data_IF_744212944235
#
_entry.id   IF_744212944235
#
_cell.length_a   1.000
_cell.length_b   1.000
_cell.length_c   1.000
_cell.angle_alpha   90.00
_cell.angle_beta   90.00
_cell.angle_gamma   90.00
#
_symmetry.space_group_name_H-M   'P 1'
#
loop_
_entity.id
_entity.type
_entity.pdbx_description
1 polymer ?
#
# COMPACT_ATOMS: atom_id res chain seq x y z
N UNK A 1 6.42 -84.70 -12.00
CA UNK A 1 7.46 -83.61 -12.15
C UNK A 1 7.51 -82.65 -13.06
N UNK A 2 8.00 -81.50 -12.73
CA UNK A 2 7.98 -80.23 -13.57
C UNK A 2 8.61 -80.33 -14.95
N UNK A 3 7.87 -79.73 -16.13
CA UNK A 3 8.64 -79.50 -17.21
C UNK A 3 8.25 -78.14 -17.63
N UNK A 4 8.72 -76.94 -17.53
CA UNK A 4 8.12 -75.41 -17.36
C UNK A 4 8.45 -75.09 -18.97
N UNK A 5 7.73 -74.59 -19.71
CA UNK A 5 7.97 -74.42 -21.18
C UNK A 5 7.61 -72.66 -21.11
N UNK A 6 8.91 -72.19 -21.95
CA UNK A 6 8.87 -70.86 -21.79
C UNK A 6 8.43 -70.22 -23.15
N UNK A 7 7.20 -69.17 -23.11
CA UNK A 7 6.64 -69.04 -24.27
C UNK A 7 7.33 -67.14 -24.04
N UNK A 8 7.54 -66.71 -25.22
CA UNK A 8 8.32 -65.72 -25.78
C UNK A 8 7.04 -64.83 -25.97
N UNK A 9 6.63 -63.67 -25.21
CA UNK A 9 5.32 -63.01 -26.05
C UNK A 9 6.44 -61.52 -26.81
N UNK A 10 6.31 -61.60 -27.88
CA UNK A 10 6.58 -59.87 -28.85
C UNK A 10 5.36 -58.82 -28.52
N UNK A 11 5.31 -57.81 -28.41
CA UNK A 11 4.90 -57.09 -27.61
C UNK A 11 4.47 -56.02 -28.76
N UNK A 12 3.60 -56.31 -29.51
CA UNK A 12 3.88 -54.96 -30.46
C UNK A 12 2.78 -53.98 -29.73
N UNK A 13 3.53 -52.70 -30.21
CA UNK A 13 3.55 -51.50 -30.08
C UNK A 13 2.59 -50.85 -30.85
N UNK A 14 1.13 -49.84 -30.61
CA UNK A 14 0.23 -49.63 -31.26
C UNK A 14 0.48 -48.14 -31.12
N UNK A 15 1.34 -46.91 -31.78
CA UNK A 15 1.01 -45.69 -32.05
C UNK A 15 0.17 -44.62 -31.98
N UNK A 16 -0.54 -44.52 -30.79
CA UNK A 16 -1.82 -44.04 -30.92
C UNK A 16 -1.52 -42.55 -31.24
N UNK A 17 -1.51 -41.58 -32.31
CA UNK A 17 -1.63 -40.53 -32.20
C UNK A 17 -2.05 -39.38 -31.54
N UNK A 18 -1.14 -38.77 -30.23
CA UNK A 18 -1.87 -37.90 -30.00
C UNK A 18 -2.69 -36.87 -31.04
N UNK A 19 -3.54 -36.57 -31.51
CA UNK A 19 -4.12 -34.94 -32.10
C UNK A 19 -3.98 -33.98 -30.64
N UNK A 20 -3.11 -33.33 -30.90
CA UNK A 20 -3.14 -31.74 -30.20
C UNK A 20 -4.10 -31.06 -30.76
N UNK A 21 -4.91 -31.13 -29.96
CA UNK A 21 -5.73 -29.55 -29.95
C UNK A 21 -5.06 -28.72 -30.76
N UNK A 22 -5.22 -27.45 -31.24
CA UNK A 22 -4.39 -26.41 -31.22
C UNK A 22 -4.71 -25.60 -29.78
N UNK A 23 -3.90 -24.81 -29.63
CA UNK A 23 -3.84 -24.13 -28.20
C UNK A 23 -4.96 -23.09 -28.38
N UNK A 24 -6.43 -23.62 -27.48
CA UNK A 24 -7.17 -22.54 -27.75
C UNK A 24 -6.86 -20.92 -27.46
N UNK A 25 -7.19 -20.39 -28.37
CA UNK A 25 -7.11 -19.62 -28.41
C UNK A 25 -7.79 -18.51 -26.94
N UNK A 26 -7.24 -18.90 -26.01
CA UNK A 26 -8.23 -18.05 -24.35
C UNK A 26 -8.69 -16.95 -24.66
N UNK A 27 -9.03 -15.97 -25.28
CA UNK A 27 -9.23 -14.85 -25.18
C UNK A 27 -10.08 -13.99 -23.47
N UNK A 28 -9.08 -14.36 -22.83
CA UNK A 28 -9.38 -13.85 -21.44
C UNK A 28 -9.28 -12.50 -21.22
N UNK A 29 -9.68 -11.89 -22.25
CA UNK A 29 -9.75 -10.02 -21.99
C UNK A 29 -10.91 -9.82 -21.61
N UNK A 30 -11.42 -9.28 -20.65
CA UNK A 30 -12.74 -8.30 -20.85
C UNK A 30 -12.23 -7.02 -20.83
N UNK A 31 -13.04 -6.11 -21.63
CA UNK A 31 -12.77 -4.57 -21.83
C UNK A 31 -13.37 -4.10 -20.60
N UNK A 32 -13.30 -3.00 -20.34
CA UNK A 32 -13.21 -1.86 -19.23
C UNK A 32 -14.72 -2.18 -19.12
N UNK A 33 -15.11 -1.31 -20.35
CA UNK A 33 -16.48 -0.85 -20.89
C UNK A 33 -17.63 -1.88 -20.51
N UNK A 34 -17.60 -2.94 -20.33
CA UNK A 34 -18.13 -4.04 -19.54
C UNK A 34 -18.37 -3.82 -18.35
N UNK A 35 -17.35 -3.98 -17.92
CA UNK A 35 -17.39 -3.58 -16.30
C UNK A 35 -17.84 -2.72 -15.70
N UNK A 36 -17.65 -0.92 -16.82
CA UNK A 36 -18.84 -0.09 -16.02
C UNK A 36 -19.93 -0.04 -16.59
N UNK A 37 -20.23 -1.02 -17.50
CA UNK A 37 -21.63 -1.24 -18.10
C UNK A 37 -22.63 -1.88 -17.27
N UNK A 38 -22.10 -3.00 -16.50
CA UNK A 38 -22.30 -3.62 -15.02
C UNK A 38 -22.67 -2.66 -14.02
N UNK A 39 -21.53 -2.06 -13.41
CA UNK A 39 -21.77 -0.71 -12.19
C UNK A 39 -22.35 -0.08 -12.84
N UNK A 40 -23.06 1.01 -13.92
CA UNK A 40 -24.25 1.35 -14.26
C UNK A 40 -25.28 0.63 -14.31
N UNK A 41 -25.28 -0.58 -14.12
CA UNK A 41 -26.66 -1.24 -14.14
C UNK A 41 -27.23 -1.75 -12.63
N UNK A 42 -26.35 -0.98 -12.02
CA UNK A 42 -26.47 -1.56 -10.44
C UNK A 42 -25.67 -3.12 -9.84
N UNK A 43 -25.35 -3.82 -11.13
CA UNK A 43 -24.66 -4.82 -10.68
C UNK A 43 -23.28 -5.00 -10.13
N UNK A 44 -22.59 -6.13 -8.90
CA UNK A 44 -21.66 -5.72 -8.42
C UNK A 44 -20.79 -6.25 -9.39
N UNK A 45 -19.44 -5.85 -9.19
CA UNK A 45 -18.64 -6.40 -9.81
C UNK A 45 -17.26 -7.57 -9.17
N UNK A 46 -17.66 -8.77 -9.85
CA UNK A 46 -16.69 -9.82 -9.34
C UNK A 46 -15.75 -10.00 -10.34
N UNK A 47 -14.63 -9.79 -10.68
CA UNK A 47 -13.93 -10.49 -11.77
C UNK A 47 -12.64 -11.70 -11.23
N UNK A 48 -12.14 -12.32 -11.67
CA UNK A 48 -11.14 -12.97 -11.46
C UNK A 48 -10.38 -13.79 -12.23
N UNK A 49 -9.38 -13.82 -12.44
CA UNK A 49 -8.45 -14.23 -13.48
C UNK A 49 -8.55 -13.90 -14.80
N UNK A 50 -8.52 -12.39 -15.07
CA UNK A 50 -9.01 -12.10 -16.47
C UNK A 50 -8.03 -10.72 -16.35
N UNK A 51 -7.80 -10.82 -17.87
CA UNK A 51 -6.78 -9.24 -18.51
C UNK A 51 -7.71 -8.70 -18.82
N UNK A 52 -7.78 -7.05 -18.33
CA UNK A 52 -8.58 -5.94 -18.65
C UNK A 52 -8.24 -5.10 -19.59
N UNK A 53 -8.77 -5.25 -20.66
CA UNK A 53 -8.68 -3.92 -21.76
C UNK A 53 -9.14 -2.67 -21.55
N UNK A 54 -8.81 -1.59 -22.18
CA UNK A 54 -8.81 -0.37 -22.36
C UNK A 54 -8.91 0.11 -20.62
N UNK A 55 -9.01 1.86 -21.00
CA UNK A 55 -8.96 2.40 -19.79
C UNK A 55 -10.42 2.30 -18.71
N UNK A 56 -10.26 1.70 -17.60
CA UNK A 56 -11.32 1.40 -16.40
C UNK A 56 -11.32 2.85 -15.62
N UNK A 57 -12.33 3.71 -15.99
CA UNK A 57 -11.99 4.77 -15.26
C UNK A 57 -13.48 5.02 -14.65
N UNK A 58 -13.15 5.18 -12.98
CA UNK A 58 -14.66 4.89 -12.04
C UNK A 58 -15.28 6.23 -12.14
N UNK A 59 -15.09 7.47 -12.40
CA UNK A 59 -15.04 8.66 -12.33
C UNK A 59 -16.15 8.81 -13.56
N UNK A 60 -16.54 7.98 -14.73
CA UNK A 60 -17.15 8.20 -16.14
C UNK A 60 -18.66 7.02 -15.21
N UNK A 61 -18.74 6.83 -14.09
CA UNK A 61 -20.48 6.06 -14.26
C UNK A 61 -21.12 7.11 -14.54
N UNK A 62 -22.32 6.77 -14.58
CA UNK A 62 -23.71 7.43 -15.07
C UNK A 62 -24.48 8.05 -13.50
N UNK A 63 -23.92 7.68 -12.51
CA UNK A 63 -24.85 7.72 -11.30
C UNK A 63 -23.73 8.93 -10.87
N UNK A 64 -23.95 9.96 -11.30
CA UNK A 64 -22.97 11.13 -10.16
C UNK A 64 -23.88 12.51 -9.88
N UNK A 65 -23.70 12.96 -8.79
CA UNK A 65 -24.44 13.99 -8.43
C UNK A 65 -23.54 15.37 -8.86
N UNK A 66 -24.20 16.41 -8.66
CA UNK A 66 -23.95 17.89 -8.42
C UNK A 66 -23.53 18.15 -7.16
N UNK A 67 -22.29 18.71 -6.24
CA UNK A 67 -21.90 19.07 -5.14
C UNK A 67 -21.89 20.08 -4.82
N UNK A 68 -21.24 20.91 -6.42
CA UNK A 68 -20.96 22.65 -6.61
C UNK A 68 -21.11 23.00 -7.86
N UNK A 69 -21.07 24.44 -8.05
CA UNK A 69 -20.55 24.87 -9.40
C UNK A 69 -19.07 24.22 -10.08
N UNK A 70 -17.79 23.64 -8.73
CA UNK A 70 -16.66 23.14 -9.58
C UNK A 70 -16.32 21.78 -9.17
N UNK A 71 -17.78 21.03 -8.35
CA UNK A 71 -17.14 19.20 -8.25
C UNK A 71 -18.38 18.39 -8.53
N UNK A 72 -18.37 17.66 -9.11
CA UNK A 72 -18.91 16.16 -9.30
C UNK A 72 -18.48 15.02 -8.60
N UNK A 73 -19.56 14.16 -7.95
CA UNK A 73 -19.11 13.61 -7.44
C UNK A 73 -19.77 12.22 -8.15
N UNK A 74 -18.86 10.79 -8.21
CA UNK A 74 -19.13 9.57 -9.28
C UNK A 74 -19.76 8.71 -8.47
N UNK A 75 -20.97 8.02 -8.02
CA UNK A 75 -21.24 6.67 -7.34
C UNK A 75 -21.39 5.75 -7.30
N UNK A 76 -20.17 4.86 -6.99
CA UNK A 76 -20.01 4.06 -7.14
C UNK A 76 -21.05 3.09 -6.48
N UNK A 77 -22.84 3.01 -6.63
CA UNK A 77 -22.88 2.07 -5.05
C UNK A 77 -22.61 0.52 -5.16
N UNK A 78 -22.33 -0.19 -5.57
CA UNK A 78 -22.13 -1.83 -6.05
C UNK A 78 -20.87 -2.18 -5.03
N UNK A 79 -20.32 -3.24 -4.63
CA UNK A 79 -18.97 -3.66 -4.61
C UNK A 79 -18.39 -3.98 -5.80
N UNK A 80 -17.02 -3.88 -5.81
CA UNK A 80 -15.97 -4.10 -6.50
C UNK A 80 -14.99 -4.98 -6.45
N UNK A 81 -14.96 -5.71 -6.94
CA UNK A 81 -14.11 -7.11 -6.73
C UNK A 81 -13.14 -7.40 -7.68
N UNK A 82 -11.99 -7.71 -7.78
CA UNK A 82 -10.83 -7.60 -8.92
C UNK A 82 -10.11 -8.79 -8.41
N UNK A 83 -9.94 -10.15 -8.56
CA UNK A 83 -9.06 -11.09 -8.36
C UNK A 83 -7.91 -11.55 -9.27
N UNK A 84 -6.40 -11.36 -8.88
CA UNK A 84 -5.96 -11.93 -10.04
C UNK A 84 -5.80 -11.67 -11.47
N UNK A 85 -6.13 -10.20 -11.34
CA UNK A 85 -6.23 -9.59 -12.75
C UNK A 85 -5.21 -8.79 -13.21
N UNK A 86 -5.37 -8.72 -14.85
CA UNK A 86 -4.04 -8.25 -15.15
C UNK A 86 -4.81 -6.40 -15.69
N UNK A 87 -4.36 -5.24 -15.19
CA UNK A 87 -4.95 -4.14 -15.86
C UNK A 87 -4.11 -3.62 -17.16
N UNK A 88 -4.71 -3.69 -18.41
CA UNK A 88 -3.57 -3.39 -19.32
C UNK A 88 -3.47 -1.64 -19.98
N UNK A 89 -4.89 -0.99 -19.52
CA UNK A 89 -5.00 0.57 -19.44
C UNK A 89 -5.12 0.84 -18.41
N UNK A 90 -5.22 2.46 -18.35
CA UNK A 90 -4.84 3.48 -16.92
C UNK A 90 -6.00 2.79 -15.65
N UNK A 91 -6.35 2.78 -14.57
CA UNK A 91 -7.31 2.79 -13.74
C UNK A 91 -7.94 3.78 -13.12
N UNK A 92 -9.04 4.68 -12.52
CA UNK A 92 -9.18 6.19 -12.78
C UNK A 92 -10.15 5.94 -11.85
N UNK A 93 -10.38 7.07 -10.56
CA UNK A 93 -11.14 7.50 -10.06
C UNK A 93 -11.46 9.03 -9.43
N UNK A 94 -10.90 9.70 -10.32
CA UNK A 94 -11.08 11.23 -10.34
C UNK A 94 -10.90 11.58 -12.38
N UNK A 95 -11.53 13.04 -12.31
CA UNK A 95 -11.30 13.67 -13.76
C UNK A 95 -11.67 14.46 -13.74
N UNK A 96 -11.78 15.27 -14.75
CA UNK A 96 -12.41 16.82 -14.61
C UNK A 96 -13.28 16.49 -16.35
N UNK A 97 -14.43 17.75 -16.46
CA UNK A 97 -15.29 17.70 -17.42
C UNK A 97 -15.93 18.97 -17.50
N UNK A 98 -15.39 19.52 -18.50
CA UNK A 98 -16.22 21.12 -18.59
C UNK A 98 -15.40 22.04 -17.40
N UNK A 99 -14.80 22.09 -17.21
CA UNK A 99 -13.72 22.40 -15.91
C UNK A 99 -14.50 22.26 -14.47
N UNK A 100 -15.21 20.73 -14.45
CA UNK A 100 -16.02 20.32 -13.43
C UNK A 100 -15.35 19.44 -12.64
N UNK A 101 -14.54 19.55 -11.54
CA UNK A 101 -13.64 18.30 -11.07
C UNK A 101 -14.98 17.29 -10.31
N UNK A 102 -14.39 15.85 -11.13
CA UNK A 102 -15.34 14.55 -10.66
C UNK A 102 -14.40 13.76 -9.93
N UNK A 103 -15.17 13.70 -8.70
CA UNK A 103 -14.05 13.06 -7.65
C UNK A 103 -15.47 11.37 -7.14
N UNK A 104 -14.65 10.15 -6.98
CA UNK A 104 -15.72 9.37 -6.84
C UNK A 104 -15.71 8.87 -5.52
N UNK A 105 -16.88 8.00 -5.34
CA UNK A 105 -17.40 7.84 -3.90
C UNK A 105 -17.95 6.24 -4.17
N UNK A 106 -17.07 5.34 -3.71
CA UNK A 106 -17.52 4.20 -3.51
C UNK A 106 -18.34 3.75 -2.21
N UNK A 107 -19.65 3.46 -2.06
CA UNK A 107 -20.52 2.83 -1.30
C UNK A 107 -20.43 2.02 -0.81
N UNK A 108 -19.22 1.23 -1.01
CA UNK A 108 -18.79 -0.19 -0.61
C UNK A 108 -17.40 -0.69 -0.66
N UNK A 109 -16.83 -1.96 -0.43
CA UNK A 109 -15.78 -1.93 0.07
C UNK A 109 -15.26 -2.45 -1.57
N UNK A 110 -13.42 -1.96 -1.88
CA UNK A 110 -13.36 -1.98 -2.88
C UNK A 110 -12.06 -3.37 -3.04
N UNK A 111 -11.73 -4.58 -3.94
CA UNK A 111 -10.78 -5.18 -3.92
C UNK A 111 -10.03 -4.98 -5.15
N UNK A 112 -8.78 -5.71 -5.24
CA UNK A 112 -7.81 -5.10 -6.40
C UNK A 112 -6.63 -6.47 -5.75
N UNK A 113 -6.92 -7.56 -5.15
CA UNK A 113 -6.32 -8.66 -4.53
C UNK A 113 -5.09 -9.44 -6.14
N UNK A 114 -4.07 -9.49 -5.48
CA UNK A 114 -3.24 -10.01 -6.56
C UNK A 114 -3.28 -9.49 -7.92
N UNK A 115 -3.74 -7.97 -8.22
CA UNK A 115 -3.84 -7.52 -9.28
C UNK A 115 -2.68 -6.98 -9.61
N UNK A 116 -2.44 -6.98 -11.72
CA UNK A 116 -0.82 -6.34 -12.08
C UNK A 116 -1.35 -5.11 -12.41
N UNK A 117 -1.10 -4.12 -12.16
CA UNK A 117 -1.45 -2.74 -13.09
C UNK A 117 -0.43 -2.33 -14.06
N UNK A 118 -0.52 -2.44 -15.47
CA UNK A 118 0.81 -2.23 -16.60
C UNK A 118 0.52 -0.78 -16.95
N UNK A 119 -0.55 0.08 -16.90
CA UNK A 119 -0.41 1.55 -16.46
C UNK A 119 -0.56 2.59 -15.20
N UNK A 120 -0.96 3.78 -15.54
CA UNK A 120 -1.03 4.29 -14.33
C UNK A 120 -2.25 3.79 -13.40
N UNK A 121 -2.14 3.68 -12.02
CA UNK A 121 -3.40 3.29 -11.51
C UNK A 121 -4.03 4.67 -10.46
N UNK A 122 -4.51 5.73 -11.10
CA UNK A 122 -4.66 6.76 -10.03
C UNK A 122 -6.00 6.60 -8.82
N UNK A 123 -6.06 6.30 -8.04
CA UNK A 123 -7.16 6.47 -7.00
C UNK A 123 -7.17 7.63 -5.93
N UNK A 124 -6.49 8.58 -6.56
CA UNK A 124 -7.02 9.78 -6.06
C UNK A 124 -8.17 10.71 -5.74
N UNK A 125 -8.29 11.45 -4.86
CA UNK A 125 -9.83 12.22 -4.41
C UNK A 125 -10.66 11.23 -4.59
N UNK A 126 -10.19 9.75 -4.09
CA UNK A 126 -12.27 8.93 -3.95
C UNK A 126 -11.99 8.56 -2.38
N UNK A 127 -12.99 8.28 -2.09
CA UNK A 127 -13.67 8.12 -0.53
C UNK A 127 -14.47 6.57 -0.87
N UNK A 128 -13.73 5.67 0.47
CA UNK A 128 -13.96 4.28 0.03
C UNK A 128 -14.95 4.18 1.89
N UNK A 129 -16.29 4.17 1.36
CA UNK A 129 -17.05 3.57 2.56
C UNK A 129 -16.55 2.66 3.56
N UNK A 130 -16.89 1.34 2.55
CA UNK A 130 -15.82 -0.19 3.50
C UNK A 130 -14.49 -0.77 3.27
N UNK A 131 -13.85 -1.22 3.43
CA UNK A 131 -12.80 -2.14 3.40
C UNK A 131 -11.95 -2.18 2.23
N UNK A 132 -10.87 -1.54 2.44
CA UNK A 132 -9.88 -1.31 0.95
C UNK A 132 -9.14 -2.41 1.10
N UNK A 133 -8.48 -3.30 -0.09
CA UNK A 133 -7.45 -4.29 -0.22
C UNK A 133 -7.27 -4.46 -1.61
N UNK A 134 -5.75 -4.02 -1.23
CA UNK A 134 -4.47 -4.27 -2.58
C UNK A 134 -3.65 -4.91 -2.55
N UNK A 135 -4.23 -6.09 -1.24
CA UNK A 135 -2.95 -7.39 -1.16
C UNK A 135 -2.72 -7.99 -2.62
N UNK A 136 -1.20 -7.88 -2.13
CA UNK A 136 -0.42 -8.60 -3.30
C UNK A 136 -0.45 -7.97 -4.91
N UNK A 137 -1.17 -6.26 -4.60
CA UNK A 137 -1.01 -5.65 -5.59
C UNK A 137 0.22 -5.42 -6.42
N UNK A 138 0.26 -5.61 -7.66
CA UNK A 138 1.18 -4.97 -8.49
C UNK A 138 1.50 -3.84 -9.28
N UNK A 139 1.73 -2.48 -8.79
CA UNK A 139 1.79 -1.53 -9.43
C UNK A 139 3.62 -1.13 -10.46
N UNK A 140 3.26 -1.44 -12.03
CA UNK A 140 4.26 -1.00 -12.62
C UNK A 140 4.56 0.52 -12.91
N UNK A 141 3.41 1.45 -12.74
CA UNK A 141 3.60 2.72 -13.18
C UNK A 141 3.04 3.16 -11.99
N UNK A 142 2.90 4.39 -11.96
CA UNK A 142 2.90 5.46 -10.82
C UNK A 142 1.00 4.56 -10.40
N UNK A 143 1.29 4.87 -8.80
CA UNK A 143 0.19 4.45 -8.07
C UNK A 143 -0.46 5.15 -7.06
N UNK A 144 -1.34 6.20 -7.05
CA UNK A 144 -1.37 7.50 -6.90
C UNK A 144 -2.92 6.85 -6.05
N UNK A 145 -3.12 7.43 -4.72
CA UNK A 145 -4.22 7.70 -3.66
C UNK A 145 -3.96 8.63 -3.12
N UNK A 146 -3.80 9.71 -3.49
CA UNK A 146 -3.98 11.50 -2.85
C UNK A 146 -5.24 11.89 -2.74
N UNK A 147 -5.62 12.32 -1.25
CA UNK A 147 -6.45 12.88 -1.01
C UNK A 147 -7.55 11.83 -0.88
N UNK A 148 -7.10 10.51 -0.32
CA UNK A 148 -8.14 9.59 -0.43
C UNK A 148 -8.81 9.29 0.90
N UNK A 149 -10.32 9.43 1.55
CA UNK A 149 -10.71 8.89 2.69
C UNK A 149 -11.16 7.09 2.47
N UNK A 150 -10.50 6.54 3.16
CA UNK A 150 -10.65 5.43 3.45
C UNK A 150 -11.54 4.83 5.05
N UNK A 151 -12.34 4.64 5.05
CA UNK A 151 -13.75 5.17 6.29
C UNK A 151 -13.29 3.52 7.08
N UNK A 152 -13.56 2.72 6.01
CA UNK A 152 -13.39 0.89 6.41
C UNK A 152 -12.73 0.54 7.51
N UNK A 153 -13.03 -0.01 8.56
CA UNK A 153 -12.24 -0.11 9.42
C UNK A 153 -10.89 -0.99 9.26
N UNK A 154 -10.51 -1.78 7.90
CA UNK A 154 -8.99 -2.11 7.69
C UNK A 154 -8.89 -1.99 5.91
N UNK A 155 -7.77 -1.32 5.50
CA UNK A 155 -6.55 -0.86 4.64
C UNK A 155 -6.17 -1.71 4.54
N UNK A 156 -5.65 -2.64 3.16
CA UNK A 156 -4.53 -3.61 3.38
C UNK A 156 -4.40 -3.12 1.77
N UNK A 157 -2.57 -2.93 2.44
CA UNK A 157 -1.70 -3.15 0.95
C UNK A 157 -0.85 -4.21 1.55
N UNK A 158 -0.63 -5.09 1.95
CA UNK A 158 -0.24 -6.19 2.05
C UNK A 158 0.97 -7.06 1.23
N UNK A 159 1.86 -6.98 1.36
CA UNK A 159 2.41 -8.04 0.17
C UNK A 159 2.65 -7.12 -1.48
N UNK A 160 2.10 -5.61 -1.45
CA UNK A 160 2.56 -5.09 -2.58
C UNK A 160 3.88 -4.25 -2.62
N UNK A 161 3.85 -4.20 -4.49
CA UNK A 161 4.94 -3.76 -4.73
C UNK A 161 4.51 -2.72 -5.93
N UNK A 162 5.66 -1.52 -5.90
CA UNK A 162 5.62 -0.26 -6.75
C UNK A 162 6.48 0.06 -7.42
N UNK A 163 6.90 0.01 -8.71
CA UNK A 163 8.05 0.13 -9.50
C UNK A 163 8.45 1.24 -9.40
N UNK A 164 7.47 2.48 -9.72
CA UNK A 164 7.51 4.08 -9.75
C UNK A 164 7.22 4.25 -8.50
N UNK A 165 6.72 5.74 -9.05
CA UNK A 165 5.75 6.25 -7.11
C UNK A 165 4.84 5.92 -6.77
N UNK A 166 4.67 5.42 -5.45
CA UNK A 166 3.58 5.38 -4.72
C UNK A 166 3.54 6.57 -3.71
N UNK A 167 2.16 6.71 -3.59
CA UNK A 167 1.50 8.08 -2.89
C UNK A 167 0.52 7.78 -2.61
N UNK A 168 0.62 8.40 -1.59
CA UNK A 168 -0.61 8.34 -0.45
C UNK A 168 -0.44 9.28 0.49
N UNK A 169 -0.58 11.06 -0.16
CA UNK A 169 -0.39 12.33 0.46
C UNK A 169 -1.54 12.42 0.76
N UNK A 170 -1.69 13.62 1.80
CA UNK A 170 -2.93 14.31 2.35
C UNK A 170 -4.18 13.44 2.17
N UNK A 171 -4.29 12.38 3.02
CA UNK A 171 -5.25 11.03 3.04
C UNK A 171 -5.43 10.99 4.50
N UNK A 172 -6.62 10.49 4.77
CA UNK A 172 -7.43 9.78 5.82
C UNK A 172 -7.57 8.87 6.04
N UNK A 173 -7.26 7.76 6.71
CA UNK A 173 -7.32 6.39 7.12
C UNK A 173 -8.09 6.42 8.51
N UNK A 174 -9.22 5.60 8.37
CA UNK A 174 -9.82 5.49 9.87
C UNK A 174 -9.76 4.90 10.34
N UNK A 175 -9.42 3.70 9.44
CA UNK A 175 -9.58 2.26 10.38
C UNK A 175 -7.55 1.80 10.44
N UNK A 176 -7.74 0.49 10.40
CA UNK A 176 -6.49 0.08 10.88
C UNK A 176 -5.70 0.33 9.12
N UNK A 177 -4.46 0.43 9.01
CA UNK A 177 -3.54 0.35 7.92
C UNK A 177 -2.61 -0.34 7.83
N UNK A 178 -2.35 -1.64 6.82
CA UNK A 178 -1.48 -2.50 6.96
C UNK A 178 -0.77 -2.53 5.34
N UNK A 179 0.72 -2.08 5.62
CA UNK A 179 1.39 -2.17 4.48
C UNK A 179 2.36 -3.66 4.65
N UNK A 180 2.02 -4.56 5.40
CA UNK A 180 3.19 -4.86 5.47
C UNK A 180 3.53 -6.04 4.58
N UNK A 181 5.00 -6.06 4.47
CA UNK A 181 5.65 -7.11 3.40
C UNK A 181 5.79 -6.12 2.28
N UNK A 182 5.44 -4.58 1.73
CA UNK A 182 5.02 -4.04 0.76
C UNK A 182 6.55 -3.81 0.26
N UNK A 183 6.95 -3.23 -1.07
CA UNK A 183 7.81 -3.05 -1.81
C UNK A 183 7.84 -2.06 -2.85
N UNK A 184 8.57 -0.89 -2.28
CA UNK A 184 8.79 0.43 -3.31
C UNK A 184 10.39 0.51 -3.88
N UNK A 185 10.32 0.27 -5.05
CA UNK A 185 11.37 0.77 -5.45
C UNK A 185 11.89 2.27 -6.30
N UNK A 186 10.84 2.95 -6.51
CA UNK A 186 10.81 4.40 -6.43
C UNK A 186 10.23 4.80 -5.17
N UNK A 187 9.80 6.48 -5.11
CA UNK A 187 9.45 7.25 -4.10
C UNK A 187 8.44 6.91 -3.65
N UNK A 188 8.39 6.81 -2.39
CA UNK A 188 7.28 6.02 -1.49
C UNK A 188 6.47 7.50 -0.65
N UNK A 189 5.71 8.13 -0.86
CA UNK A 189 4.87 8.88 0.48
C UNK A 189 3.67 8.49 0.51
N UNK A 190 3.58 9.35 1.72
CA UNK A 190 2.78 9.44 3.02
C UNK A 190 2.15 10.66 3.47
N UNK A 191 3.15 11.91 2.79
CA UNK A 191 2.67 12.91 3.57
C UNK A 191 1.55 13.55 3.57
N UNK A 192 1.51 14.22 4.90
CA UNK A 192 0.35 14.69 5.62
C UNK A 192 -0.65 13.93 5.57
N UNK A 193 -0.46 12.74 5.49
CA UNK A 193 -1.48 11.37 5.78
C UNK A 193 -2.26 11.64 7.34
N UNK A 194 -3.07 11.27 7.54
CA UNK A 194 -4.20 11.09 8.84
C UNK A 194 -4.42 9.30 9.27
N UNK A 195 -3.38 8.76 9.47
CA UNK A 195 -3.40 7.60 10.35
C UNK A 195 -4.14 7.27 11.43
N UNK A 196 -5.64 7.31 11.65
CA UNK A 196 -6.79 7.12 12.62
C UNK A 196 -6.70 5.89 13.51
N UNK A 197 -6.22 4.28 13.12
CA UNK A 197 -5.98 3.48 13.39
C UNK A 197 -4.69 3.01 13.35
N UNK A 198 -4.49 1.65 13.80
CA UNK A 198 -2.49 1.48 14.00
C UNK A 198 -2.34 1.19 12.69
N UNK A 199 -1.00 1.58 12.05
CA UNK A 199 -0.34 1.94 11.11
C UNK A 199 0.81 0.52 10.75
N UNK A 200 0.49 -0.60 10.08
CA UNK A 200 1.72 -0.97 10.23
C UNK A 200 2.49 -0.87 9.22
N UNK A 201 3.60 -0.97 8.84
CA UNK A 201 4.79 -0.83 7.88
C UNK A 201 5.90 -2.04 8.23
N UNK A 202 5.44 -2.83 8.92
CA UNK A 202 6.75 -4.33 9.41
C UNK A 202 6.74 -4.82 7.85
N UNK A 203 8.28 -5.13 7.79
CA UNK A 203 8.85 -6.14 6.97
C UNK A 203 8.74 -4.76 5.50
N UNK A 204 8.55 -3.59 5.21
CA UNK A 204 8.60 -2.78 4.73
C UNK A 204 10.18 -2.92 3.87
N UNK A 205 10.09 -2.82 2.58
CA UNK A 205 11.05 -2.62 1.42
C UNK A 205 10.86 -1.66 0.70
N UNK A 206 12.45 -0.22 1.22
CA UNK A 206 11.56 0.68 0.15
C UNK A 206 12.93 0.99 -0.45
N UNK A 207 13.55 0.95 -1.62
CA UNK A 207 15.11 1.35 -2.13
C UNK A 207 14.70 2.67 -2.65
N UNK A 208 13.52 3.48 -2.83
CA UNK A 208 13.73 5.09 -3.29
C UNK A 208 13.48 5.94 -1.77
N UNK A 209 13.43 7.43 -1.86
CA UNK A 209 13.04 7.61 -0.80
C UNK A 209 11.44 7.68 -0.12
N UNK A 210 11.54 7.58 1.12
CA UNK A 210 10.23 7.60 1.85
C UNK A 210 9.92 8.67 2.28
N UNK A 211 8.66 9.20 2.41
CA UNK A 211 8.42 10.57 2.60
C UNK A 211 7.48 10.82 3.72
N UNK A 212 7.48 10.60 4.96
CA UNK A 212 6.45 10.39 6.50
C UNK A 212 6.27 11.67 6.82
N UNK A 213 6.77 12.73 6.05
CA UNK A 213 6.84 14.48 6.71
C UNK A 213 5.29 14.79 6.82
N UNK A 214 5.16 15.04 8.04
CA UNK A 214 3.67 15.67 8.50
C UNK A 214 2.06 14.78 8.70
N UNK A 215 3.43 13.71 8.65
CA UNK A 215 2.21 12.33 9.39
C UNK A 215 1.28 12.63 10.37
N UNK A 216 0.39 12.14 10.85
CA UNK A 216 -0.27 11.75 12.27
C UNK A 216 -0.72 10.62 12.46
N UNK A 217 0.01 9.94 13.27
CA UNK A 217 -0.22 8.67 13.61
C UNK A 217 -1.32 8.93 14.77
N UNK A 218 -2.60 8.63 14.73
CA UNK A 218 -3.19 8.58 16.40
C UNK A 218 -3.44 7.26 16.78
N UNK A 219 -2.72 6.33 16.46
CA UNK A 219 -2.67 5.19 17.19
C UNK A 219 -1.08 4.33 17.18
N UNK A 220 -0.38 3.44 17.55
CA UNK A 220 0.79 3.00 17.45
C UNK A 220 1.42 2.94 15.45
N UNK A 221 2.54 2.99 15.59
CA UNK A 221 3.31 2.95 13.95
C UNK A 221 3.89 1.81 14.04
N UNK A 222 4.57 1.23 13.51
CA UNK A 222 4.86 0.22 13.02
C UNK A 222 6.05 -0.53 12.34
N UNK A 223 7.09 -0.23 12.39
CA UNK A 223 8.07 -0.29 10.91
C UNK A 223 9.00 -1.34 11.52
N UNK A 224 8.54 -2.45 12.26
CA UNK A 224 9.66 -3.67 12.76
C UNK A 224 10.24 -4.27 11.11
N UNK A 225 11.41 -4.30 11.69
CA UNK A 225 12.11 -5.17 10.22
C UNK A 225 12.26 -4.44 8.83
N UNK A 226 11.59 -2.76 8.85
CA UNK A 226 11.96 -2.07 7.68
C UNK A 226 12.77 -1.50 7.37
N UNK A 227 13.49 -1.79 5.75
CA UNK A 227 14.17 -1.56 5.15
C UNK A 227 14.41 -0.02 3.95
N UNK A 228 15.31 0.66 4.52
CA UNK A 228 14.96 2.12 3.66
C UNK A 228 16.18 2.11 3.26
N UNK A 229 16.58 1.79 1.65
CA UNK A 229 17.49 2.31 0.95
C UNK A 229 17.91 3.81 0.79
N UNK A 230 17.21 4.01 0.33
CA UNK A 230 16.44 5.73 0.37
C UNK A 230 16.65 6.41 1.37
N UNK A 231 17.02 8.04 0.96
CA UNK A 231 16.78 9.12 2.09
C UNK A 231 14.99 8.53 2.86
N UNK A 232 15.39 8.39 4.20
CA UNK A 232 13.95 8.54 4.96
C UNK A 232 13.46 10.06 5.84
N UNK A 233 12.28 10.59 5.83
CA UNK A 233 12.07 11.73 6.02
C UNK A 233 10.32 11.56 7.00
N UNK A 234 10.71 11.76 8.41
CA UNK A 234 9.12 11.63 9.08
C UNK A 234 9.80 12.93 10.01
N UNK A 235 9.83 14.49 9.20
CA UNK A 235 9.61 15.72 9.37
C UNK A 235 8.60 16.02 9.76
N UNK A 236 8.10 17.13 10.93
CA UNK A 236 7.16 17.29 11.91
C UNK A 236 6.07 16.68 11.85
N UNK A 237 6.23 15.17 12.12
CA UNK A 237 5.65 13.75 12.37
C UNK A 237 4.87 14.42 13.40
N UNK A 238 3.62 13.63 14.10
CA UNK A 238 2.77 13.58 15.44
C UNK A 238 2.76 11.74 15.36
N UNK A 239 3.11 11.12 16.22
CA UNK A 239 2.56 10.13 17.03
C UNK A 239 1.91 10.24 18.51
N UNK A 240 0.65 9.69 18.61
CA UNK A 240 0.04 9.59 19.89
C UNK A 240 0.00 8.73 20.43
N UNK A 241 0.32 7.33 19.51
CA UNK A 241 0.39 5.95 20.06
C UNK A 241 2.33 5.72 20.48
N UNK A 242 2.62 4.46 20.67
CA UNK A 242 3.90 4.07 20.35
C UNK A 242 4.35 4.17 19.12
N UNK A 243 6.12 4.32 19.02
CA UNK A 243 6.59 4.70 17.44
C UNK A 243 7.42 3.20 17.34
N UNK A 244 7.06 1.90 17.13
CA UNK A 244 8.22 0.99 17.07
C UNK A 244 9.15 0.94 15.86
N UNK A 245 10.36 1.44 15.64
CA UNK A 245 11.39 1.77 14.85
C UNK A 245 12.77 0.22 14.91
N UNK A 246 12.27 -1.37 15.01
CA UNK A 246 13.18 -2.40 15.92
C UNK A 246 13.32 -2.77 14.78
N UNK A 247 14.68 -2.91 14.44
CA UNK A 247 15.64 -4.01 13.69
C UNK A 247 15.63 -3.37 11.97
N UNK A 248 14.95 -2.23 12.16
CA UNK A 248 15.23 -1.08 11.00
C UNK A 248 16.30 -0.92 10.22
N UNK A 249 16.48 -0.86 9.00
CA UNK A 249 17.78 -0.41 8.47
C UNK A 249 17.71 0.59 7.46
N UNK A 250 18.19 1.76 8.04
CA UNK A 250 18.64 3.28 7.18
C UNK A 250 19.84 2.86 6.55
N UNK A 251 19.54 3.06 5.04
CA UNK A 251 20.76 3.14 4.04
C UNK A 251 21.24 4.16 3.65
N UNK A 252 20.81 5.60 3.93
CA UNK A 252 20.36 6.97 3.50
C UNK A 252 20.62 7.56 4.59
N UNK A 253 20.71 8.99 4.24
CA UNK A 253 20.01 9.90 5.83
C UNK A 253 18.68 9.85 6.04
N UNK A 254 18.45 9.78 7.13
CA UNK A 254 16.94 10.12 8.06
C UNK A 254 17.26 11.22 8.57
N UNK A 255 15.94 11.77 8.38
CA UNK A 255 15.68 12.84 9.33
C UNK A 255 14.53 12.72 9.93
N UNK A 256 14.62 12.82 11.03
CA UNK A 256 12.76 12.45 12.10
C UNK A 256 13.18 13.69 12.95
N UNK A 257 12.86 15.25 12.50
CA UNK A 257 12.99 16.16 12.50
C UNK A 257 11.92 16.97 13.16
N UNK A 258 11.84 17.51 13.79
CA UNK A 258 10.39 18.54 14.29
C UNK A 258 9.45 17.51 14.77
N UNK A 259 9.80 16.68 15.22
CA UNK A 259 8.46 15.70 15.45
C UNK A 259 8.09 15.57 16.94
N UNK A 260 6.58 14.97 16.86
CA UNK A 260 5.69 14.82 18.34
C UNK A 260 5.71 13.10 18.45
N UNK A 261 6.40 12.71 19.48
CA UNK A 261 6.10 11.20 19.79
C UNK A 261 5.55 11.79 21.61
N UNK A 262 4.06 11.08 21.40
CA UNK A 262 3.58 11.49 22.83
C UNK A 262 3.50 9.92 23.48
N UNK A 263 3.53 9.16 22.87
CA UNK A 263 4.13 7.48 23.28
C UNK A 263 5.43 7.13 22.93
N UNK A 264 5.91 5.33 23.59
CA UNK A 264 7.41 5.61 23.87
C UNK A 264 7.55 5.30 22.24
N UNK A 265 8.95 5.37 22.03
CA UNK A 265 9.72 5.33 20.97
C UNK A 265 10.68 4.27 21.19
N UNK A 266 11.01 2.64 20.03
CA UNK A 266 11.94 2.08 20.50
C UNK A 266 12.58 2.27 18.70
N UNK A 267 13.67 2.39 19.23
CA UNK A 267 14.86 2.26 17.89
C UNK A 267 15.91 0.76 18.03
N UNK A 268 14.97 -0.42 19.37
CA UNK A 268 15.54 -1.77 19.33
C UNK A 268 16.60 -2.29 17.79
N UNK A 269 18.00 -2.61 18.08
CA UNK A 269 18.38 -3.28 16.64
C UNK A 269 18.34 -2.28 15.82
N UNK A 270 18.09 -0.91 15.50
CA UNK A 270 18.08 -0.22 14.40
C UNK A 270 19.41 0.65 14.03
N UNK A 271 19.85 0.20 12.68
CA UNK A 271 21.18 1.03 12.03
C UNK A 271 20.98 1.70 10.99
N UNK A 272 21.41 2.50 11.55
CA UNK A 272 21.39 3.97 10.28
C UNK A 272 23.23 4.02 10.24
N UNK A 273 23.30 4.12 8.71
CA UNK A 273 24.31 3.88 7.62
C UNK A 273 24.50 4.92 7.61
N UNK A 274 24.16 6.27 8.03
CA UNK A 274 24.14 7.63 7.59
C UNK A 274 23.60 8.70 8.53
N UNK A 275 23.40 9.76 8.09
CA UNK A 275 22.88 11.17 8.88
C UNK A 275 21.71 10.50 9.55
N UNK A 276 21.81 10.71 10.88
CA UNK A 276 20.55 10.06 11.64
C UNK A 276 19.83 11.58 12.38
N UNK A 277 19.04 12.26 11.90
CA UNK A 277 18.72 13.66 12.36
C UNK A 277 16.81 13.74 13.41
N UNK A 278 17.56 13.89 14.71
CA UNK A 278 16.36 13.77 15.50
C UNK A 278 16.36 15.16 15.74
N UNK A 279 16.36 16.68 15.61
CA UNK A 279 16.26 17.74 15.53
C UNK A 279 15.45 18.22 15.65
N UNK A 280 15.30 19.52 16.97
CA UNK A 280 13.99 19.70 17.18
C UNK A 280 12.99 18.77 17.71
N UNK A 281 12.84 17.43 17.60
CA UNK A 281 12.08 16.21 18.28
C UNK A 281 11.48 16.36 19.79
N UNK A 282 10.73 16.43 20.07
CA UNK A 282 9.84 15.92 21.39
C UNK A 282 9.72 14.58 22.06
N UNK A 283 10.04 14.27 22.81
CA UNK A 283 10.22 12.78 23.22
C UNK A 283 9.16 12.71 24.34
N UNK A 284 7.83 12.14 24.86
CA UNK A 284 6.90 12.93 25.92
C UNK A 284 7.01 11.73 26.97
N UNK A 285 7.33 10.28 26.29
CA UNK A 285 7.98 9.18 27.42
C UNK A 285 9.06 9.33 27.92
N UNK A 286 9.91 10.16 27.48
CA UNK A 286 11.45 9.92 27.96
C UNK A 286 12.43 9.52 26.80
N UNK A 287 13.53 9.05 27.01
CA UNK A 287 14.10 8.87 25.74
C UNK A 287 13.94 7.49 25.45
N UNK A 288 13.96 7.53 24.17
CA UNK A 288 14.13 6.15 23.20
C UNK A 288 14.50 4.92 23.68
N UNK A 289 14.05 3.97 23.90
CA UNK A 289 14.07 2.88 24.04
C UNK A 289 16.02 1.92 22.54
N UNK A 290 16.65 1.86 22.90
CA UNK A 290 18.23 2.04 21.99
C UNK A 290 19.04 1.17 21.82
N UNK A 291 18.02 -0.65 22.51
CA UNK A 291 19.36 -1.86 23.07
C UNK A 291 19.75 -1.99 21.68
N UNK A 292 20.92 -2.08 21.39
CA UNK A 292 21.61 -2.49 20.04
C UNK A 292 21.24 -1.39 18.66
N UNK A 293 20.73 -0.33 19.23
CA UNK A 293 20.85 0.70 18.38
C UNK A 293 22.23 1.03 18.03
N UNK A 294 22.56 1.29 16.65
CA UNK A 294 24.19 1.89 16.14
C UNK A 294 24.07 2.69 14.45
N UNK A 295 24.83 3.78 14.86
CA UNK A 295 25.12 4.45 13.72
C UNK A 295 26.65 4.30 13.42
N UNK A 296 26.63 3.80 11.70
CA UNK A 296 27.84 3.33 11.13
C UNK A 296 29.08 4.54 11.06
N UNK A 297 28.31 5.75 10.39
CA UNK A 297 28.85 6.65 10.68
C UNK A 297 29.32 7.53 11.86
N UNK A 298 30.18 7.48 11.85
CA UNK A 298 30.85 8.46 13.62
C UNK A 298 30.45 9.51 13.50
N UNK A 299 29.78 10.55 14.18
CA UNK A 299 29.33 12.02 14.35
C UNK A 299 28.33 12.79 13.55
N UNK A 300 27.50 11.32 12.84
CA UNK A 300 26.14 11.34 12.57
C UNK A 300 25.06 11.61 13.04
N UNK A 301 24.91 11.19 14.31
CA UNK A 301 23.41 11.70 15.50
C UNK A 301 23.59 13.15 15.74
N UNK A 302 22.89 13.76 15.04
CA UNK A 302 21.98 15.24 15.42
C UNK A 302 20.90 15.36 16.21
N UNK A 303 21.14 15.85 17.48
CA UNK A 303 20.01 15.99 18.55
C UNK A 303 19.98 17.65 18.62
N UNK A 304 20.08 18.27 18.33
CA UNK A 304 20.22 19.88 18.14
C UNK A 304 18.65 20.18 18.59
N UNK A 305 18.41 20.88 19.78
CA UNK A 305 16.96 20.69 20.15
C UNK A 305 16.20 19.76 20.54
N UNK A 306 16.74 18.56 20.53
CA UNK A 306 16.15 17.37 20.70
C UNK A 306 15.49 17.89 22.16
N UNK A 307 13.93 17.07 22.67
CA UNK A 307 14.05 17.54 24.26
C UNK A 307 12.69 15.87 24.80
N UNK A 308 13.16 15.87 26.14
CA UNK A 308 13.04 14.31 26.45
C UNK A 308 12.18 14.91 27.97
N UNK A 309 10.99 13.71 27.94
CA UNK A 309 10.48 14.82 28.97
C UNK A 309 10.74 14.15 30.27
N UNK A 310 11.43 14.52 31.48
CA UNK A 310 11.80 13.88 33.17
C UNK A 310 10.29 13.06 33.45
N UNK A 311 10.53 11.79 33.26
CA UNK A 311 9.17 11.70 34.25
C UNK A 311 9.69 11.49 35.93
N UNK A 312 9.33 12.86 36.81
CA UNK A 312 8.93 13.13 38.11
C UNK A 312 8.15 11.56 38.30
N UNK A 313 8.82 10.71 38.45
CA UNK A 313 7.71 9.68 39.64
C UNK A 313 7.10 10.37 41.04
N UNK A 314 6.00 11.02 41.53
CA UNK A 314 5.28 11.60 42.20
C UNK A 314 6.04 10.49 43.09
N UNK A 315 6.78 10.13 44.09
CA UNK A 315 6.95 9.59 45.49
C UNK A 315 6.17 10.12 46.54
N UNK A 316 4.84 9.19 46.61
CA UNK A 316 3.63 9.67 48.09
C UNK A 316 4.86 8.99 49.11
N UNK A 317 5.11 9.73 50.19
CA UNK A 317 5.77 9.97 51.56
C UNK A 317 4.46 9.33 52.41
#
# INVERSE_FOLDING_TARGET
>A
MKKAFYAFILMVMMVSGCHASPPDTVNNGIDAGQIMNSINKGKAVVVQGKIITGDLDFSAVKKSGIFSSSLRIAEIGVPVTFLDCIFMGRVTTNGQKDNIAIVTRFGSSITFEACDFRNDADFSNCTVEGMVNFTGAIFRQKALFNNVTFKGRQTYFTAFSSEKFFSMQESVIDGSADFFKGRATGKLSFQSTDFRGTARFSDLDCNGKSDFSLVNFRSDALFTYASFGGEFRMSDATVAGRLDLISVTFSSGTWITNAVFSGKVNLTKTIARNVFDVSGTMFMQGKPVMDEFSIEETGKLITNGARFAVTNEFTTE
#
